data_IF_759553709787
#
_entry.id   IF_759553709787
#
_cell.length_a   1.000
_cell.length_b   1.000
_cell.length_c   1.000
_cell.angle_alpha   90.00
_cell.angle_beta   90.00
_cell.angle_gamma   90.00
#
_symmetry.space_group_name_H-M   'P 1'
#
loop_
_entity.id
_entity.type
_entity.pdbx_description
1 polymer ?
#
# COMPACT_ATOMS: atom_id res chain seq x y z
N UNK A 1 2.41 18.19 4.96
CA UNK A 1 2.93 17.08 4.30
C UNK A 1 2.51 15.78 5.77
N UNK A 2 1.41 15.20 5.55
CA UNK A 2 1.03 14.66 6.47
C UNK A 2 1.43 13.10 6.28
N UNK A 3 2.05 12.67 7.08
CA UNK A 3 3.03 11.35 7.45
C UNK A 3 2.06 10.28 7.82
N UNK A 4 0.93 10.16 7.36
CA UNK A 4 -0.26 9.41 8.10
C UNK A 4 -1.51 9.92 7.25
N UNK A 5 -2.09 8.60 6.77
CA UNK A 5 -3.66 9.05 6.38
C UNK A 5 -4.30 7.53 5.98
N UNK A 6 -6.07 8.17 6.57
CA UNK A 6 -6.59 6.52 6.77
C UNK A 6 -7.06 6.15 5.36
N UNK A 7 -6.66 5.01 4.94
CA UNK A 7 -7.06 4.23 3.84
C UNK A 7 -8.05 3.82 3.87
N UNK A 8 -8.32 2.39 3.19
CA UNK A 8 -9.50 1.85 2.95
C UNK A 8 -9.04 0.37 2.31
N UNK A 9 -9.13 -0.89 2.97
CA UNK A 9 -9.71 -2.48 2.22
C UNK A 9 -10.76 -2.33 1.09
N UNK A 10 -10.74 -2.46 -0.03
CA UNK A 10 -11.44 -2.39 -1.14
C UNK A 10 -11.54 -3.78 -2.15
N UNK A 11 -12.60 -4.50 -2.40
CA UNK A 11 -12.46 -5.29 -3.23
C UNK A 11 -13.13 -4.47 -5.17
N UNK A 12 -12.61 -4.49 -5.60
CA UNK A 12 -13.21 -3.98 -6.98
C UNK A 12 -13.90 -5.39 -7.99
N UNK A 13 -13.95 -6.49 -7.48
CA UNK A 13 -14.82 -7.58 -8.05
C UNK A 13 -14.92 -8.88 -7.27
N UNK A 14 -15.39 -9.73 -8.49
CA UNK A 14 -15.19 -10.93 -8.09
C UNK A 14 -13.44 -11.96 -7.42
N UNK A 15 -12.84 -11.05 -8.00
CA UNK A 15 -11.44 -11.60 -7.86
C UNK A 15 -11.05 -12.03 -6.24
N UNK A 16 -9.98 -12.54 -6.09
CA UNK A 16 -9.37 -12.62 -4.92
C UNK A 16 -8.36 -11.51 -4.28
N UNK A 17 -8.15 -10.89 -5.16
CA UNK A 17 -7.28 -9.99 -4.71
C UNK A 17 -8.12 -8.46 -3.95
N UNK A 18 -7.33 -8.03 -3.08
CA UNK A 18 -7.81 -6.63 -2.40
C UNK A 18 -6.95 -5.79 -2.81
N UNK A 19 -6.95 -4.62 -2.59
CA UNK A 19 -6.87 -3.43 -2.90
C UNK A 19 -6.49 -2.68 -2.11
N UNK A 20 -5.67 -2.22 -1.43
CA UNK A 20 -5.50 -0.81 -0.27
C UNK A 20 -5.34 0.58 -1.11
N UNK A 21 -6.44 1.49 -0.70
CA UNK A 21 -6.42 3.18 -1.11
C UNK A 21 -4.83 3.50 -0.48
N UNK A 22 -3.79 4.35 -0.94
CA UNK A 22 -3.40 4.92 -0.69
C UNK A 22 -3.63 6.50 -0.43
N UNK A 23 -3.93 7.31 0.86
CA UNK A 23 -4.52 8.76 0.61
C UNK A 23 -3.57 9.62 -0.08
N UNK A 24 -3.95 10.33 -0.87
CA UNK A 24 -3.48 11.45 -1.89
C UNK A 24 -2.32 12.13 -0.96
N UNK A 25 -2.58 12.40 0.41
CA UNK A 25 -1.67 13.50 0.86
C UNK A 25 -0.59 12.72 1.40
N UNK A 26 -0.41 11.15 1.74
CA UNK A 26 0.65 10.42 1.50
C UNK A 26 1.50 10.08 0.21
N UNK A 27 0.72 9.68 -0.40
CA UNK A 27 1.28 9.22 -2.39
C UNK A 27 2.25 10.28 -2.68
N UNK A 28 1.82 11.66 -2.29
CA UNK A 28 1.70 13.12 -3.12
C UNK A 28 3.51 13.56 -2.02
N UNK A 29 3.74 12.86 -0.94
CA UNK A 29 4.89 12.83 -0.48
C UNK A 29 6.21 12.49 -1.28
N UNK A 30 7.22 13.40 -1.48
CA UNK A 30 8.49 13.06 -2.41
C UNK A 30 9.37 12.11 -1.71
N UNK A 31 9.11 11.25 0.00
CA UNK A 31 9.51 10.17 0.34
C UNK A 31 8.00 8.44 0.52
N UNK A 32 7.47 8.96 -0.76
CA UNK A 32 6.51 7.61 -0.77
C UNK A 32 7.25 7.02 -2.21
N UNK A 33 7.75 5.73 -1.62
CA UNK A 33 8.80 5.18 -2.37
C UNK A 33 8.41 4.40 -3.82
N UNK A 34 7.17 5.03 -3.79
CA UNK A 34 6.76 3.21 -4.98
C UNK A 34 6.31 4.95 -6.22
N UNK A 35 6.15 4.44 -7.71
CA UNK A 35 5.49 4.70 -8.59
C UNK A 35 4.16 3.82 -8.81
N UNK A 36 3.59 4.60 -10.01
CA UNK A 36 1.90 4.25 -10.98
C UNK A 36 2.78 3.10 -11.53
N UNK A 37 1.75 1.65 -11.37
CA UNK A 37 2.17 0.46 -11.84
C UNK A 37 3.94 -0.41 -11.87
N UNK A 38 4.46 -0.19 -10.76
CA UNK A 38 5.57 -0.37 -9.83
C UNK A 38 5.32 -1.79 -9.61
N UNK A 39 5.89 -2.90 -9.56
CA UNK A 39 6.25 -4.16 -9.03
C UNK A 39 6.59 -3.99 -8.18
N UNK A 40 5.60 -4.86 -6.76
CA UNK A 40 5.85 -4.91 -5.48
C UNK A 40 5.78 -6.21 -4.81
N UNK A 41 6.62 -6.18 -3.31
CA UNK A 41 6.47 -7.31 -3.04
C UNK A 41 5.70 -7.00 -1.75
N UNK A 42 4.61 -7.99 -1.46
CA UNK A 42 3.72 -7.98 -0.39
C UNK A 42 3.67 -9.28 0.73
N UNK A 43 3.77 -8.79 2.11
CA UNK A 43 4.10 -10.20 2.53
C UNK A 43 2.86 -9.84 4.15
N UNK A 44 3.21 -10.72 4.61
CA UNK A 44 2.56 -10.69 6.39
C UNK A 44 3.53 -10.67 7.23
N UNK A 45 4.10 -9.51 8.04
CA UNK A 45 4.78 -9.92 9.58
C UNK A 45 3.65 -10.45 10.43
N UNK A 46 3.50 -11.67 11.06
CA UNK A 46 2.88 -12.33 11.32
C UNK A 46 3.08 -11.90 13.04
N UNK A 47 4.14 -11.72 13.57
CA UNK A 47 4.23 -10.86 14.77
C UNK A 47 3.60 -9.05 15.19
N UNK A 48 3.66 -8.54 14.40
CA UNK A 48 3.08 -7.38 14.02
C UNK A 48 1.67 -7.08 13.48
N UNK A 49 1.09 -8.44 13.16
CA UNK A 49 -0.42 -8.26 12.73
C UNK A 49 -0.48 -7.24 11.43
N UNK A 50 0.54 -6.92 10.83
CA UNK A 50 1.01 -5.60 9.79
C UNK A 50 0.89 -6.36 8.28
N UNK A 51 0.16 -5.72 7.23
CA UNK A 51 0.77 -5.89 5.94
C UNK A 51 2.14 -4.95 5.83
N UNK A 52 3.11 -5.50 4.91
CA UNK A 52 4.11 -4.69 4.26
C UNK A 52 4.72 -4.67 2.95
N UNK A 53 4.93 -3.83 2.44
CA UNK A 53 4.65 -3.82 0.90
C UNK A 53 6.31 -2.60 0.93
N UNK A 54 7.28 -3.35 0.18
CA UNK A 54 8.27 -2.98 -0.53
C UNK A 54 8.80 -3.33 -2.03
N UNK A 55 9.75 -2.27 -2.28
CA UNK A 55 10.04 -2.74 -3.57
C UNK A 55 10.64 -4.20 -4.14
N UNK A 56 9.94 -4.45 -5.44
CA UNK A 56 11.11 -5.94 -5.86
C UNK A 56 12.37 -5.42 -6.07
N UNK A 57 13.36 -6.11 -5.30
CA UNK A 57 14.92 -6.36 -5.62
C UNK A 57 15.69 -6.21 -6.78
#
# INVERSE_FOLDING_TARGET
>A
MSKEGKGKIVKLSSARTRFVSVPADVAGDDRFPFEDGEEVTVRIEEDKHRVVVEKVE
#
